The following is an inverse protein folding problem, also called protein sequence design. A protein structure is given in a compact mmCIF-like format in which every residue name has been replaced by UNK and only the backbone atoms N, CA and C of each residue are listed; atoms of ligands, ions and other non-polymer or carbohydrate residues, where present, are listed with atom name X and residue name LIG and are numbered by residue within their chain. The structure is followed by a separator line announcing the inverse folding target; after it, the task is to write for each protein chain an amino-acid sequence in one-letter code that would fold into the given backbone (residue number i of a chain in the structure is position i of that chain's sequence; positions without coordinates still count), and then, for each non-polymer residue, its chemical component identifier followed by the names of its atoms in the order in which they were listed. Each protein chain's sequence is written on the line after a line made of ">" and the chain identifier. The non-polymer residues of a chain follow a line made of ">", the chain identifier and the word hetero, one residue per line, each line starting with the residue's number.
data_IF_615028595267
#
_entry.id   IF_615028595267
#
_cell.length_a   1.000
_cell.length_b   1.000
_cell.length_c   1.000
_cell.angle_alpha   90.00
_cell.angle_beta   90.00
_cell.angle_gamma   90.00
#
_symmetry.space_group_name_H-M   'P 1'
#
loop_
_entity.id
_entity.type
_entity.pdbx_description
1 polymer ?
#
# COMPACT_ATOMS: atom_id res chain seq x y z
N UNK A 1 4.77 -1.24 -19.33
CA UNK A 1 4.78 -1.36 -17.73
C UNK A 1 3.31 -1.80 -17.67
N UNK A 2 3.23 -2.64 -16.80
CA UNK A 2 1.68 -3.61 -16.78
C UNK A 2 0.93 -2.69 -15.17
N UNK A 3 -0.46 -3.07 -14.96
CA UNK A 3 -1.24 -3.15 -14.16
C UNK A 3 -0.95 -3.91 -12.83
N UNK A 4 -0.75 -5.18 -13.53
CA UNK A 4 -0.37 -6.02 -12.43
C UNK A 4 0.98 -5.91 -11.82
N UNK A 5 2.05 -4.98 -12.92
CA UNK A 5 3.48 -4.99 -12.31
C UNK A 5 3.09 -4.15 -10.67
N UNK A 6 2.24 -3.05 -11.51
CA UNK A 6 2.12 -1.65 -9.88
C UNK A 6 1.39 -3.08 -8.36
N UNK A 7 0.70 -3.59 -9.16
CA UNK A 7 -0.04 -4.42 -7.84
C UNK A 7 0.68 -4.96 -7.28
N UNK A 8 1.39 -5.98 -7.68
CA UNK A 8 2.50 -6.91 -7.05
C UNK A 8 3.48 -5.79 -6.17
N UNK A 9 4.06 -4.75 -6.82
CA UNK A 9 4.59 -3.85 -5.92
C UNK A 9 3.86 -3.39 -5.00
N UNK A 10 3.02 -2.80 -4.87
CA UNK A 10 2.27 -1.94 -4.18
C UNK A 10 2.14 -3.14 -3.00
N UNK A 11 1.71 -4.64 -3.02
CA UNK A 11 1.15 -5.05 -1.79
C UNK A 11 2.89 -5.87 -1.27
N UNK A 12 4.17 -6.01 -2.11
CA UNK A 12 5.38 -6.16 -1.76
C UNK A 12 5.74 -5.15 -0.65
N UNK A 13 5.33 -3.58 -0.57
CA UNK A 13 5.79 -2.54 0.07
C UNK A 13 4.91 -2.74 0.90
N UNK A 14 3.25 -2.92 0.81
CA UNK A 14 2.62 -2.84 2.10
C UNK A 14 3.29 -3.90 2.87
N UNK A 15 3.84 -5.24 2.52
CA UNK A 15 4.24 -6.42 3.45
C UNK A 15 5.35 -6.05 4.11
N UNK A 16 6.55 -4.78 3.37
CA UNK A 16 7.22 -4.56 3.76
C UNK A 16 7.11 -3.57 4.62
N UNK A 17 5.97 -3.23 5.40
CA UNK A 17 5.45 -1.78 6.33
C UNK A 17 4.93 -0.56 5.88
N UNK A 18 4.70 -0.72 4.33
CA UNK A 18 3.88 0.52 4.21
C UNK A 18 2.50 0.06 4.42
N UNK A 19 2.00 0.24 5.42
CA UNK A 19 0.41 -0.05 5.92
C UNK A 19 0.53 -0.30 7.28
N UNK A 20 -0.79 -0.66 7.27
CA UNK A 20 -1.31 -1.07 8.93
C UNK A 20 -1.33 -2.68 9.02
N UNK A 21 -0.60 -3.35 9.42
CA UNK A 21 -0.86 -4.60 9.42
C UNK A 21 -1.05 -4.95 10.42
N UNK A 22 -2.72 -6.23 10.77
CA UNK A 22 -3.31 -6.79 11.63
C UNK A 22 -3.11 -8.23 11.59
N UNK A 23 -3.53 -9.03 12.18
CA UNK A 23 -2.89 -10.29 12.97
C UNK A 23 -4.45 -10.97 13.62
N UNK A 24 -5.22 -12.30 12.88
CA UNK A 24 -5.94 -12.86 13.52
C UNK A 24 -5.54 -14.36 13.58
N UNK A 25 -5.28 -14.69 14.70
CA UNK A 25 -5.96 -16.60 14.83
C UNK A 25 -6.72 -17.04 15.00
N UNK A 26 -7.44 -17.45 14.00
CA UNK A 26 -8.71 -17.21 12.97
C UNK A 26 -8.82 -18.63 13.72
N UNK A 27 -7.86 -19.88 14.55
CA UNK A 27 -8.67 -21.33 14.75
C UNK A 27 -8.42 -20.93 15.99
N UNK A 28 -8.15 -19.91 16.85
CA UNK A 28 -7.86 -19.78 18.46
C UNK A 28 -9.41 -18.96 18.84
N UNK A 29 -9.18 -17.74 18.25
CA UNK A 29 -10.06 -16.81 18.40
C UNK A 29 -10.50 -15.58 17.14
N UNK A 30 -11.50 -16.55 16.62
CA UNK A 30 -11.76 -15.90 15.12
C UNK A 30 -12.06 -13.83 14.87
N UNK A 31 -12.87 -13.22 16.46
CA UNK A 31 -13.11 -12.26 16.80
C UNK A 31 -11.94 -11.38 17.41
N UNK A 32 -10.53 -11.84 17.83
CA UNK A 32 -9.46 -11.38 18.17
C UNK A 32 -8.76 -11.07 17.14
N UNK A 33 -8.89 -9.84 17.19
CA UNK A 33 -7.39 -9.21 15.70
C UNK A 33 -6.48 -8.16 16.99
N UNK A 34 -5.28 -8.71 16.38
CA UNK A 34 -4.19 -8.16 16.94
C UNK A 34 -3.17 -7.37 16.02
N UNK A 35 -2.94 -5.86 16.73
CA UNK A 35 -2.34 -5.06 15.62
C UNK A 35 -1.02 -4.97 15.78
N UNK A 36 -0.41 -4.93 14.81
CA UNK A 36 1.14 -4.70 15.11
C UNK A 36 1.92 -3.70 15.30
N UNK A 37 2.70 -3.73 16.06
CA UNK A 37 3.36 -2.03 16.23
C UNK A 37 4.19 -1.94 15.69
N UNK A 38 4.99 -3.29 14.43
CA UNK A 38 5.92 -2.38 13.51
C UNK A 38 5.63 -4.08 12.45
N UNK A 39 5.94 -4.27 11.28
CA UNK A 39 6.04 -4.99 10.33
C UNK A 39 7.27 -4.95 9.14
N UNK A 40 7.81 -5.61 8.64
CA UNK A 40 8.77 -5.75 7.43
C UNK A 40 8.89 -7.45 7.01
N UNK A 41 9.89 -7.18 5.92
CA UNK A 41 9.97 -8.29 5.46
C UNK A 41 11.54 -8.83 5.71
N UNK A 42 11.97 -9.99 6.03
CA UNK A 42 12.81 -10.09 5.97
C UNK A 42 13.22 -10.31 4.06
N UNK A 43 14.82 -10.84 3.82
CA UNK A 43 15.50 -11.24 3.11
C UNK A 43 14.59 -12.46 1.99
N UNK A 44 13.93 -13.35 2.87
CA UNK A 44 13.12 -14.86 2.20
C UNK A 44 11.67 -13.81 1.61
N UNK A 45 11.37 -13.39 1.82
CA UNK A 45 9.63 -12.82 1.72
C UNK A 45 8.88 -13.04 2.94
N UNK A 46 9.67 -13.57 4.46
CA UNK A 46 8.58 -13.94 5.49
C UNK A 46 8.48 -12.13 6.14
N UNK A 47 7.46 -12.50 6.73
CA UNK A 47 6.59 -11.12 7.08
C UNK A 47 7.19 -11.43 9.08
N UNK A 48 8.24 -10.13 9.39
CA UNK A 48 8.63 -10.02 10.72
C UNK A 48 7.56 -8.91 10.89
N UNK A 49 7.10 -9.50 12.64
CA UNK A 49 6.16 -8.30 13.14
C UNK A 49 6.28 -8.64 14.78
N UNK A 50 5.72 -7.08 14.98
CA UNK A 50 6.08 -6.59 16.34
C UNK A 50 5.07 -6.63 17.06
N UNK A 51 4.31 -7.39 18.18
CA UNK A 51 3.38 -7.32 18.70
C UNK A 51 3.53 -6.91 20.22
N UNK A 52 2.84 -6.15 21.35
CA UNK A 52 2.85 -5.61 22.66
C UNK A 52 2.58 -7.35 23.03
N UNK A 53 3.26 -7.46 23.78
CA UNK A 53 3.12 -8.84 24.80
C UNK A 53 1.79 -9.27 24.99
N UNK A 54 0.99 -8.30 26.03
CA UNK A 54 -0.24 -8.61 26.18
C UNK A 54 -1.17 -9.08 25.08
N UNK A 55 -1.62 -8.20 24.50
CA UNK A 55 -2.34 -8.53 23.27
C UNK A 55 -2.06 -9.52 22.66
N UNK A 56 -0.95 -10.54 22.18
CA UNK A 56 -0.72 -11.83 21.67
C UNK A 56 -0.65 -13.13 22.83
N UNK A 57 -0.95 -12.52 24.71
CA UNK A 57 -1.10 -13.50 25.19
C UNK A 57 -1.40 -14.96 25.07
N UNK A 58 -2.99 -14.66 24.49
CA UNK A 58 -3.46 -15.59 24.20
C UNK A 58 -2.50 -17.17 23.10
N UNK A 59 -2.12 -16.27 22.41
CA UNK A 59 -1.47 -17.29 21.29
C UNK A 59 0.02 -17.52 21.39
N UNK A 60 0.61 -17.06 22.63
CA UNK A 60 2.16 -17.03 22.69
C UNK A 60 2.67 -18.55 22.70
N UNK A 61 3.96 -18.86 22.74
CA UNK A 61 4.67 -20.27 22.04
C UNK A 61 4.12 -21.19 21.32
N UNK A 62 3.07 -21.07 20.72
CA UNK A 62 2.01 -22.05 19.56
C UNK A 62 2.44 -21.12 18.49
N UNK A 63 2.98 -22.39 17.37
CA UNK A 63 3.07 -22.05 16.06
C UNK A 63 1.03 -22.16 15.42
N UNK A 64 0.80 -21.05 15.21
CA UNK A 64 -0.71 -20.63 14.75
C UNK A 64 -0.48 -20.37 13.14
N UNK A 65 -2.09 -20.79 12.67
CA UNK A 65 -2.31 -20.32 11.47
C UNK A 65 -3.24 -18.98 11.67
N UNK A 66 -3.26 -18.27 11.16
CA UNK A 66 -3.65 -16.55 11.27
C UNK A 66 -4.02 -16.25 9.73
N UNK A 67 -5.21 -15.23 9.96
CA UNK A 67 -5.35 -14.86 8.93
C UNK A 67 -4.42 -12.92 9.15
N UNK A 68 -3.88 -12.31 7.93
CA UNK A 68 -2.71 -11.34 7.84
C UNK A 68 -3.96 -10.16 7.19
N UNK A 69 -3.67 -9.09 7.92
CA UNK A 69 -4.88 -8.17 7.34
C UNK A 69 -3.75 -6.81 6.93
N UNK A 70 -3.81 -6.37 5.78
CA UNK A 70 -2.74 -5.11 5.88
C UNK A 70 -4.06 -3.58 5.12
N UNK A 71 -3.96 -2.90 5.71
CA UNK A 71 -4.23 -1.47 4.99
C UNK A 71 -3.29 -0.20 4.93
N UNK A 72 -3.05 -0.03 3.44
CA UNK A 72 -2.88 1.36 3.10
C UNK A 72 -3.67 2.43 2.57
N UNK A 73 -3.35 3.43 3.58
CA UNK A 73 -3.53 4.67 3.96
C UNK A 73 -2.84 6.35 2.92
N UNK A 74 -3.56 6.57 2.01
CA UNK A 74 -3.25 7.57 1.14
C UNK A 74 -2.02 8.74 2.14
N UNK A 75 -1.32 9.07 1.37
CA UNK A 75 -0.54 10.54 1.86
C UNK A 75 -1.28 11.27 2.15
N UNK A 76 -2.36 11.93 1.81
CA UNK A 76 -2.75 13.03 1.67
C UNK A 76 -3.87 12.70 3.32
N UNK A 77 -3.32 14.01 4.29
CA UNK A 77 -3.80 14.09 5.66
C UNK A 77 -4.97 14.68 5.50
N UNK A 78 -5.35 15.48 4.39
CA UNK A 78 -7.11 15.87 5.03
C UNK A 78 -8.01 15.33 4.69
N UNK A 79 -7.78 14.06 4.03
CA UNK A 79 -8.79 13.17 3.66
C UNK A 79 -8.45 11.56 3.99
N UNK A 80 -9.79 10.78 4.40
CA UNK A 80 -9.17 9.65 5.07
C UNK A 80 -9.37 8.79 3.88
N UNK A 81 -8.17 8.36 3.10
CA UNK A 81 -8.63 7.57 1.94
C UNK A 81 -7.58 6.49 1.70
N UNK A 82 -8.13 5.01 2.08
CA UNK A 82 -7.44 3.96 1.66
C UNK A 82 -7.41 3.60 0.32
N UNK A 83 -6.30 3.46 0.23
CA UNK A 83 -6.13 3.68 -1.32
C UNK A 83 -5.75 1.63 -1.23
N UNK A 84 -5.16 1.13 -0.55
CA UNK A 84 -5.61 -0.49 -0.77
C UNK A 84 -5.93 -1.39 0.35
N UNK A 85 -6.50 -2.78 0.06
CA UNK A 85 -5.98 -3.51 1.32
C UNK A 85 -5.60 -4.44 1.04
N UNK A 86 -4.89 -5.23 1.75
CA UNK A 86 -4.27 -6.84 1.53
C UNK A 86 -4.76 -7.89 2.38
N UNK A 87 -4.77 -9.19 1.83
CA UNK A 87 -5.77 -9.96 2.61
C UNK A 87 -5.07 -11.59 2.52
N UNK A 88 -4.24 -12.52 3.46
CA UNK A 88 -3.59 -13.08 3.07
C UNK A 88 -3.97 -14.36 4.42
N UNK A 89 -3.54 -15.70 4.21
CA UNK A 89 -3.52 -16.61 5.37
C UNK A 89 -2.06 -16.67 5.10
N UNK A 90 -1.76 -17.58 6.68
CA UNK A 90 -0.48 -18.01 6.76
C UNK A 90 -0.08 -18.32 8.19
N UNK A 91 1.41 -18.77 8.58
CA UNK A 91 0.94 -19.28 10.20
C UNK A 91 2.69 -18.46 10.44
N UNK A 92 2.12 -18.23 11.49
CA UNK A 92 3.05 -17.80 12.68
C UNK A 92 3.95 -18.40 13.60
N UNK A 93 5.06 -18.27 13.43
CA UNK A 93 5.97 -19.08 14.26
C UNK A 93 6.62 -17.55 15.07
N UNK A 94 7.07 -17.69 16.57
CA UNK A 94 7.69 -16.83 17.27
C UNK A 94 9.24 -16.57 17.36
N UNK A 95 10.00 -15.80 16.93
CA UNK A 95 10.80 -15.69 17.54
C UNK A 95 11.51 -15.46 18.62
N UNK A 96 10.90 -14.31 19.10
CA UNK A 96 11.90 -14.30 19.98
C UNK A 96 10.36 -13.84 21.12
N UNK A 97 9.99 -13.35 22.58
CA UNK A 97 9.25 -13.27 23.80
C UNK A 97 10.06 -11.93 24.76
N UNK A 98 9.45 -11.24 25.07
CA UNK A 98 10.00 -10.49 26.49
C UNK A 98 9.02 -9.70 26.96
N UNK A 99 8.88 -9.03 28.09
CA UNK A 99 8.11 -8.32 29.16
C UNK A 99 7.28 -7.48 28.26
N UNK A 100 7.91 -6.86 27.39
CA UNK A 100 6.96 -6.22 26.67
C UNK A 100 6.50 -6.25 25.00
N UNK A 101 7.42 -6.93 24.43
CA UNK A 101 7.06 -7.12 23.12
C UNK A 101 7.71 -8.89 22.52
N UNK A 102 6.58 -8.83 21.91
CA UNK A 102 6.91 -10.54 21.10
C UNK A 102 7.16 -10.33 19.78
N UNK A 103 7.99 -10.98 19.40
CA UNK A 103 8.39 -10.88 17.53
C UNK A 103 8.43 -12.17 17.34
N UNK A 104 7.83 -12.18 16.15
CA UNK A 104 7.20 -13.47 15.10
C UNK A 104 7.25 -13.23 13.85
N UNK A 105 7.73 -14.03 12.69
CA UNK A 105 8.02 -14.85 11.31
C UNK A 105 6.04 -15.23 11.14
N UNK A 106 5.72 -14.84 9.94
CA UNK A 106 4.78 -14.79 9.44
C UNK A 106 5.26 -15.03 7.98
N UNK A 107 5.22 -16.59 7.60
CA UNK A 107 5.25 -17.14 6.07
C UNK A 107 3.75 -17.18 5.68
N UNK A 108 3.28 -16.69 4.62
CA UNK A 108 2.39 -16.76 3.56
C UNK A 108 1.70 -17.63 3.10
N UNK A 109 0.64 -18.02 2.78
CA UNK A 109 0.71 -18.88 1.42
C UNK A 109 0.19 -18.46 0.21
N UNK A 110 -0.82 -17.71 0.31
CA UNK A 110 -1.30 -16.57 -0.56
C UNK A 110 -1.61 -15.21 0.07
N UNK A 111 -1.66 -13.79 -0.92
CA UNK A 111 -2.22 -12.71 -0.82
C UNK A 111 -3.18 -12.03 -1.91
N UNK A 112 -3.58 -11.47 -1.14
CA UNK A 112 -5.32 -10.88 -2.23
C UNK A 112 -4.65 -9.35 -1.85
N UNK A 113 -4.49 -8.36 -2.96
CA UNK A 113 -4.49 -6.98 -2.87
C UNK A 113 -5.60 -6.39 -3.56
N UNK A 114 -6.39 -5.70 -2.73
CA UNK A 114 -7.45 -5.10 -3.40
C UNK A 114 -6.96 -4.06 -3.74
N UNK A 115 -7.37 -3.31 -4.80
CA UNK A 115 -6.61 -1.67 -4.87
C UNK A 115 -7.26 -1.05 -6.31
N UNK A 116 -7.33 0.13 -6.87
CA UNK A 116 -8.12 1.07 -7.42
C UNK A 116 -8.25 0.13 -8.81
N UNK A 117 -7.12 -0.77 -9.68
CA UNK A 117 -7.07 -1.18 -10.52
C UNK A 117 -7.44 -2.86 -10.35
N UNK A 118 -8.14 -3.45 -9.23
CA UNK A 118 -9.21 -4.47 -9.53
C UNK A 118 -8.55 -5.49 -8.38
N UNK A 119 -8.54 -6.60 -8.29
CA UNK A 119 -8.03 -7.65 -6.97
C UNK A 119 -7.36 -8.43 -7.80
N UNK A 120 -6.04 -8.65 -7.70
CA UNK A 120 -4.52 -9.42 -8.02
C UNK A 120 -4.17 -10.63 -6.80
N UNK A 121 -4.03 -11.76 -7.37
CA UNK A 121 -3.33 -12.51 -6.29
C UNK A 121 -1.89 -12.77 -6.47
N UNK A 122 -1.63 -12.89 -5.23
CA UNK A 122 -0.25 -13.01 -4.88
C UNK A 122 0.23 -15.23 -4.46
N UNK A 123 1.53 -15.24 -5.08
CA UNK A 123 1.93 -16.34 -4.93
C UNK A 123 3.06 -15.60 -3.70
N UNK A 124 3.86 -16.56 -2.68
CA UNK A 124 4.71 -15.91 -2.19
C UNK A 124 6.05 -16.04 -3.08
N UNK A 125 6.10 -16.36 -4.00
CA UNK A 125 7.47 -16.49 -4.94
C UNK A 125 6.98 -15.15 -6.19
N UNK A 126 5.90 -14.69 -6.16
CA UNK A 126 5.32 -13.16 -6.44
C UNK A 126 5.59 -11.79 -5.52
N UNK A 127 5.90 -12.23 -4.07
CA UNK A 127 6.36 -11.13 -3.51
C UNK A 127 7.89 -10.86 -3.62
N UNK A 128 8.21 -9.64 -4.48
CA UNK A 128 9.65 -8.65 -3.76
C UNK A 128 10.10 -8.46 -2.38
N UNK A 129 10.92 -9.40 -1.85
CA UNK A 129 11.59 -8.98 -0.11
C UNK A 129 12.84 -7.69 -0.42
N UNK A 130 13.18 -7.54 -1.67
CA UNK A 130 14.17 -6.38 -1.69
C UNK A 130 13.25 -5.04 -2.53
N UNK A 131 12.18 -5.09 -2.38
CA UNK A 131 11.44 -4.03 -2.48
C UNK A 131 11.37 -2.71 -1.23
N UNK A 132 11.67 -1.30 -2.23
CA UNK A 132 12.09 -0.33 -1.27
C UNK A 132 10.96 0.57 -0.80
N UNK A 133 10.64 0.90 0.44
CA UNK A 133 9.71 1.50 0.76
C UNK A 133 10.27 3.22 0.46
N UNK A 134 9.04 4.07 0.04
CA UNK A 134 9.16 5.27 -0.16
C UNK A 134 9.34 6.43 1.07
N UNK A 135 10.04 7.33 0.91
CA UNK A 135 9.67 8.15 1.86
C UNK A 135 8.53 9.17 1.99
N UNK A 136 7.47 8.52 2.02
CA UNK A 136 5.88 9.26 1.74
C UNK A 136 6.18 10.68 2.81
N UNK A 137 7.29 11.19 3.43
CA UNK A 137 7.49 12.39 3.79
C UNK A 137 7.75 13.26 2.81
N UNK A 138 8.99 12.53 2.69
CA UNK A 138 9.31 13.81 1.37
C UNK A 138 8.85 14.03 0.44
N UNK A 139 7.94 12.90 -0.47
CA UNK A 139 6.57 12.72 -1.17
C UNK A 139 5.89 13.66 -1.04
N UNK A 140 5.32 13.66 0.18
CA UNK A 140 4.60 14.66 0.60
C UNK A 140 4.63 16.35 0.88
N UNK A 141 5.77 16.45 1.01
CA UNK A 141 6.53 17.50 0.95
C UNK A 141 7.09 18.23 -0.28
N UNK A 142 7.08 17.20 -1.07
CA UNK A 142 7.41 17.84 -2.68
C UNK A 142 6.09 17.80 -3.29
N UNK A 143 5.36 17.23 -2.91
CA UNK A 143 3.69 17.51 -3.56
C UNK A 143 3.24 18.90 -3.23
N UNK A 144 3.71 18.97 -1.91
CA UNK A 144 3.15 20.81 -0.85
C UNK A 144 4.06 21.36 -2.01
N UNK A 145 5.07 21.28 -2.25
CA UNK A 145 5.68 22.27 -2.66
C UNK A 145 5.56 22.60 -4.31
N UNK A 146 5.00 22.07 -5.18
CA UNK A 146 4.54 21.76 -6.59
C UNK A 146 3.56 22.37 -6.70
N UNK A 147 2.36 21.84 -5.52
CA UNK A 147 1.51 22.85 -5.14
C UNK A 147 0.16 22.38 -6.00
N UNK A 148 -1.14 22.35 -5.43
CA UNK A 148 -2.38 21.89 -6.18
C UNK A 148 -2.39 22.09 -7.83
N UNK A 149 -2.28 23.30 -7.98
CA UNK A 149 -2.31 23.96 -9.26
C UNK A 149 -1.72 22.88 -10.56
N UNK A 150 -0.27 22.55 -9.73
CA UNK A 150 0.13 21.84 -11.01
C UNK A 150 0.05 20.54 -11.07
N UNK A 151 -0.86 20.07 -9.76
CA UNK A 151 -1.51 18.64 -9.84
C UNK A 151 -2.50 18.42 -10.46
N UNK A 152 -3.55 19.63 -11.07
CA UNK A 152 -4.56 19.60 -11.83
C UNK A 152 -4.02 19.44 -13.32
N UNK A 153 -2.94 20.71 -13.66
CA UNK A 153 -2.45 20.61 -14.79
C UNK A 153 -1.72 19.33 -15.24
N UNK A 154 -1.19 18.26 -14.08
CA UNK A 154 -0.37 17.14 -14.28
C UNK A 154 -2.03 15.81 -15.05
N UNK A 155 -2.97 16.05 -13.64
CA UNK A 155 -4.09 15.32 -14.24
C UNK A 155 -5.25 15.76 -15.56
N UNK A 156 -4.93 16.73 -15.96
CA UNK A 156 -5.42 17.27 -16.97
C UNK A 156 -4.57 17.18 -18.19
N UNK A 157 -2.97 17.24 -18.28
CA UNK A 157 -2.22 16.11 -19.21
C UNK A 157 -2.63 14.84 -19.18
N UNK A 158 -2.78 14.47 -18.59
CA UNK A 158 -2.84 13.00 -18.35
C UNK A 158 -4.27 11.98 -18.98
N UNK A 159 -5.06 12.90 -17.98
CA UNK A 159 -6.37 12.66 -19.26
C UNK A 159 -6.90 12.30 -20.78
N UNK A 160 -5.40 13.34 -21.30
CA UNK A 160 -5.76 13.46 -22.59
C UNK A 160 -4.84 12.24 -23.32
N UNK A 161 -4.50 11.52 -22.43
CA UNK A 161 -3.10 10.48 -22.99
C UNK A 161 -3.36 9.37 -23.29
N UNK A 162 -3.15 8.30 -24.35
CA UNK A 162 -4.34 7.17 -24.97
C UNK A 162 -4.45 6.11 -23.62
N UNK A 163 -5.30 5.28 -23.83
CA UNK A 163 -5.38 4.37 -22.40
C UNK A 163 -5.91 4.39 -21.13
N UNK A 164 -5.94 5.99 -20.94
CA UNK A 164 -6.70 6.88 -19.63
C UNK A 164 -7.90 7.00 -19.95
N UNK A 165 -9.08 6.46 -19.17
CA UNK A 165 -10.34 6.48 -19.41
C UNK A 165 -11.00 7.85 -18.45
N UNK A 166 -11.31 8.85 -18.75
CA UNK A 166 -11.96 10.10 -18.17
C UNK A 166 -13.14 9.93 -18.60
N UNK A 167 -14.04 10.77 -18.01
CA UNK A 167 -15.10 10.25 -18.20
C UNK A 167 -15.87 12.33 -17.93
N UNK A 168 -14.76 13.23 -17.67
CA UNK A 168 -15.29 14.59 -17.37
C UNK A 168 -14.34 15.87 -17.99
N UNK A 169 -14.60 16.63 -17.74
CA UNK A 169 -14.24 18.03 -18.60
C UNK A 169 -13.04 18.69 -17.37
N UNK A 170 -12.26 17.60 -16.59
CA UNK A 170 -11.52 17.66 -15.32
C UNK A 170 -11.92 17.93 -14.47
N UNK A 171 -10.81 17.32 -13.46
CA UNK A 171 -11.44 17.30 -11.88
C UNK A 171 -11.37 18.37 -11.23
N UNK A 172 -12.32 18.77 -10.32
CA UNK A 172 -12.32 19.45 -9.79
C UNK A 172 -11.12 19.97 -8.34
N UNK A 173 -11.16 18.38 -7.79
CA UNK A 173 -10.25 18.49 -6.96
C UNK A 173 -9.09 17.11 -7.56
N UNK A 174 -7.86 16.94 -6.88
CA UNK A 174 -6.74 15.91 -7.25
C UNK A 174 -5.95 15.53 -6.15
N UNK A 175 -6.05 14.36 -5.32
CA UNK A 175 -4.67 14.07 -4.62
C UNK A 175 -3.97 12.67 -4.87
N UNK A 176 -2.85 12.88 -4.39
CA UNK A 176 -1.90 11.37 -4.35
C UNK A 176 -2.31 11.00 -3.44
N UNK A 177 -2.68 9.74 -3.81
CA UNK A 177 -3.08 8.86 -3.06
C UNK A 177 -1.87 7.46 -3.12
N UNK A 178 -1.21 7.19 -3.92
CA UNK A 178 0.24 6.64 -3.27
C UNK A 178 1.48 7.01 -4.72
N UNK A 179 2.71 7.33 -3.97
CA UNK A 179 3.50 6.83 -5.20
C UNK A 179 4.63 5.95 -5.25
N UNK A 180 5.74 5.37 -6.00
CA UNK A 180 6.74 4.58 -6.06
C UNK A 180 7.20 4.79 -7.10
N UNK A 181 8.45 4.55 -7.47
CA UNK A 181 9.57 4.52 -8.68
C UNK A 181 8.53 3.73 -10.19
N UNK A 182 7.62 3.27 -9.94
CA UNK A 182 6.94 2.96 -11.10
C UNK A 182 6.17 3.97 -11.18
N UNK A 183 5.27 4.67 -10.48
CA UNK A 183 4.70 6.05 -10.45
C UNK A 183 3.88 6.15 -9.65
N UNK A 184 2.65 6.97 -10.08
CA UNK A 184 1.87 7.76 -8.53
C UNK A 184 0.32 7.41 -8.97
N UNK A 185 -0.30 7.30 -8.13
CA UNK A 185 -1.69 7.03 -8.03
C UNK A 185 -2.50 7.84 -7.91
N UNK A 186 -3.25 8.55 -8.51
CA UNK A 186 -4.18 9.65 -8.27
C UNK A 186 -5.61 9.39 -7.95
N UNK A 187 -6.16 10.06 -6.94
CA UNK A 187 -7.70 10.10 -6.80
C UNK A 187 -7.96 11.49 -7.42
N UNK A 188 -9.02 11.52 -8.77
CA UNK A 188 -9.49 12.60 -9.32
C UNK A 188 -11.31 12.80 -8.50
N UNK A 189 -11.65 13.78 -8.06
CA UNK A 189 -13.12 13.76 -7.77
C UNK A 189 -13.78 15.22 -8.56
N UNK A 190 -14.89 14.60 -9.05
CA UNK A 190 -15.48 15.88 -9.59
C UNK A 190 -17.00 15.28 -9.38
N UNK A 191 -17.89 16.53 -8.35
CA UNK A 191 -19.04 16.50 -7.48
C UNK A 191 -18.72 15.25 -6.79
N UNK A 192 -20.24 14.29 -7.19
CA UNK A 192 -20.21 12.71 -6.67
C UNK A 192 -19.09 11.57 -6.59
N UNK A 193 -18.90 12.28 -8.49
CA UNK A 193 -17.72 11.26 -9.06
C UNK A 193 -16.74 11.01 -8.77
N UNK A 194 -15.87 9.62 -8.43
CA UNK A 194 -14.50 9.52 -7.65
C UNK A 194 -13.87 8.81 -9.24
N UNK A 195 -12.64 8.95 -9.36
CA UNK A 195 -12.21 7.99 -10.43
C UNK A 195 -10.81 8.08 -9.88
N UNK A 196 -10.26 6.99 -10.50
CA UNK A 196 -8.44 6.73 -9.81
C UNK A 196 -7.71 6.53 -10.93
N UNK A 197 -6.72 7.19 -11.21
CA UNK A 197 -5.67 7.16 -12.25
C UNK A 197 -3.80 6.83 -12.03
N UNK A 198 -3.85 5.38 -11.86
CA UNK A 198 -2.41 5.40 -12.29
C UNK A 198 -1.64 6.20 -13.52
N UNK A 199 -0.70 6.59 -12.85
CA UNK A 199 0.12 7.47 -14.03
C UNK A 199 1.59 6.80 -13.97
N UNK A 200 1.85 6.51 -14.68
CA UNK A 200 3.63 5.76 -14.87
C UNK A 200 4.74 6.84 -14.67
N UNK A 201 5.79 6.70 -13.73
CA UNK A 201 6.86 7.74 -14.15
C UNK A 201 7.46 8.18 -15.25
N UNK A 202 7.47 7.62 -16.40
CA UNK A 202 7.98 7.79 -17.50
C UNK A 202 7.19 9.12 -18.24
N UNK A 203 5.64 9.10 -17.70
CA UNK A 203 4.35 9.54 -18.50
C UNK A 203 4.43 10.72 -17.01
N UNK A 204 5.20 11.13 -16.20
CA UNK A 204 5.19 12.21 -15.06
C UNK A 204 5.82 12.83 -15.21
N UNK A 205 7.32 12.12 -15.77
CA UNK A 205 8.54 12.77 -16.06
C UNK A 205 8.31 13.44 -17.47
N UNK A 206 7.35 13.23 -18.38
CA UNK A 206 6.85 13.81 -19.49
C UNK A 206 6.35 15.06 -19.50
N UNK A 207 5.36 15.01 -18.50
CA UNK A 207 4.69 15.80 -18.49
C UNK A 207 5.73 17.22 -17.20
N UNK A 208 6.34 17.08 -16.02
CA UNK A 208 7.28 17.88 -15.88
C UNK A 208 8.21 18.22 -16.87
N UNK A 209 8.78 17.76 -17.76
CA UNK A 209 9.55 18.51 -18.85
C UNK A 209 8.60 19.49 -19.78
N UNK A 210 7.33 18.77 -19.96
CA UNK A 210 6.09 19.99 -20.89
C UNK A 210 6.31 21.15 -20.27
N UNK A 211 6.06 21.09 -18.82
CA UNK A 211 5.89 22.30 -18.06
C UNK A 211 6.85 23.12 -18.07
N UNK A 212 8.28 22.42 -17.47
CA UNK A 212 9.43 23.73 -17.36
C UNK A 212 9.94 24.22 -18.72
N UNK A 213 9.44 23.79 -20.23
CA UNK A 213 9.79 24.51 -21.32
C UNK A 213 8.41 25.13 -21.88
N UNK A 214 7.01 25.66 -20.75
CA UNK A 214 6.14 26.05 -21.32
C UNK A 214 6.45 27.77 -20.50
#
# INVERSE_FOLDING_TARGET
>A
MTVHTYAHHLASRMLAGDGLLSVTAYRVDPLNTMTCLWHGMDRTGSVIVHFDTEDVSDILHDDVEVRVDVVKSSLEVSEDITVASLHSLGRLEWLSVDEYTAVACIRLDSAHVHWPGGVEQLLPADIDPTVTLVDEIAVADELYRIGLANLVAVSEHIAHQPGVHSNNAGPALVWLADACELGALLVLADGPDVTTLFTPTAAIQDVARTLANA
#
